data_IF_543433638814
#
_entry.id   IF_543433638814
#
_cell.length_a   1.000
_cell.length_b   1.000
_cell.length_c   1.000
_cell.angle_alpha   90.00
_cell.angle_beta   90.00
_cell.angle_gamma   90.00
#
_symmetry.space_group_name_H-M   'P 1'
#
loop_
_entity.id
_entity.type
_entity.pdbx_description
1 polymer ?
#
# COMPACT_ATOMS: atom_id res chain seq x y z
N UNK A 1 -21.35 -10.70 34.48
CA UNK A 1 -21.74 -10.43 33.30
C UNK A 1 -20.99 -9.18 32.71
N UNK A 2 -20.11 -10.16 31.36
CA UNK A 2 -19.04 -9.09 30.54
C UNK A 2 -19.84 -9.24 29.45
N UNK A 3 -20.03 -7.82 29.53
CA UNK A 3 -20.41 -6.86 28.06
C UNK A 3 -18.55 -7.03 27.75
N UNK A 4 -19.23 -7.57 25.96
CA UNK A 4 -18.48 -7.83 24.65
C UNK A 4 -18.08 -6.47 24.29
N UNK A 5 -17.43 -4.89 24.14
CA UNK A 5 -17.42 -4.02 23.82
C UNK A 5 -16.82 -4.57 22.02
N UNK A 6 -17.97 -4.36 21.20
CA UNK A 6 -17.39 -4.04 19.93
C UNK A 6 -16.73 -3.10 19.20
N UNK A 7 -15.45 -3.40 19.28
CA UNK A 7 -14.45 -2.45 18.51
C UNK A 7 -14.68 -2.01 17.22
N UNK A 8 -15.09 -0.72 17.01
CA UNK A 8 -14.84 -0.07 16.05
C UNK A 8 -14.44 -0.17 14.33
N UNK A 9 -15.17 -0.81 13.41
CA UNK A 9 -14.75 -0.97 12.61
C UNK A 9 -13.88 0.45 11.79
N UNK A 10 -12.58 -0.46 11.02
CA UNK A 10 -11.65 0.72 10.55
C UNK A 10 -12.05 0.83 9.80
N UNK A 11 -12.53 1.95 9.63
CA UNK A 11 -12.82 3.58 8.07
C UNK A 11 -11.49 3.36 7.99
N UNK A 12 -11.12 3.00 6.43
CA UNK A 12 -9.83 3.04 5.93
C UNK A 12 -9.33 4.06 5.52
N UNK A 13 -8.26 4.71 6.66
CA UNK A 13 -7.76 6.07 6.42
C UNK A 13 -6.69 5.69 5.07
N UNK A 14 -7.80 6.38 4.22
CA UNK A 14 -6.95 6.59 2.66
C UNK A 14 -5.98 7.75 3.55
N UNK A 15 -4.74 7.69 3.98
CA UNK A 15 -3.59 8.47 3.92
C UNK A 15 -3.01 8.80 2.45
N UNK A 16 -4.15 9.98 1.79
CA UNK A 16 -3.42 10.79 0.63
C UNK A 16 -2.12 10.46 0.72
N UNK A 17 -1.61 10.66 -0.66
CA UNK A 17 -0.28 10.21 -0.81
C UNK A 17 -0.03 11.73 -1.10
N UNK A 18 -0.36 12.95 -1.01
CA UNK A 18 -0.55 14.28 -1.57
C UNK A 18 0.62 15.37 -1.18
N UNK A 19 1.95 14.59 -0.82
CA UNK A 19 3.36 14.79 -0.53
C UNK A 19 4.69 14.90 -1.11
N UNK A 20 4.25 14.50 -2.87
CA UNK A 20 5.25 14.37 -3.41
C UNK A 20 5.28 15.23 -4.75
N UNK A 21 4.07 15.80 -5.09
CA UNK A 21 4.55 16.54 -6.28
C UNK A 21 5.24 18.15 -5.98
N UNK A 22 6.79 18.09 -6.40
CA UNK A 22 7.29 19.24 -6.59
C UNK A 22 8.07 19.10 -7.44
N UNK A 23 8.20 19.25 -9.03
CA UNK A 23 9.53 19.88 -10.14
C UNK A 23 10.56 18.68 -10.29
N UNK A 24 10.66 17.98 -10.93
CA UNK A 24 11.85 17.95 -12.10
C UNK A 24 11.35 17.91 -13.21
N UNK A 25 10.81 19.15 -14.26
CA UNK A 25 10.73 19.12 -15.83
C UNK A 25 12.37 19.50 -16.32
N UNK A 26 13.23 18.42 -17.08
CA UNK A 26 14.10 18.54 -17.46
C UNK A 26 14.12 18.05 -19.22
N UNK A 27 13.32 19.11 -20.53
CA UNK A 27 13.80 18.76 -21.10
C UNK A 27 15.14 18.13 -21.91
N UNK A 28 15.10 16.99 -22.74
CA UNK A 28 16.22 16.60 -23.50
C UNK A 28 15.50 16.44 -24.69
N UNK A 29 16.92 17.33 -25.56
CA UNK A 29 16.68 17.55 -26.90
C UNK A 29 16.59 16.44 -28.08
N UNK A 30 16.11 16.47 -29.30
CA UNK A 30 16.73 15.84 -30.57
C UNK A 30 17.98 16.26 -30.67
N UNK A 31 18.21 14.79 -31.15
CA UNK A 31 19.19 14.85 -32.36
C UNK A 31 19.13 13.76 -33.21
N UNK A 32 18.24 14.22 -33.95
CA UNK A 32 18.18 13.27 -35.33
C UNK A 32 19.60 13.16 -36.03
N UNK A 33 19.84 12.32 -36.50
CA UNK A 33 21.16 11.89 -37.76
C UNK A 33 20.73 11.72 -38.73
N UNK A 34 21.07 11.67 -39.89
CA UNK A 34 20.74 10.62 -41.22
C UNK A 34 21.17 9.64 -41.60
N UNK A 35 19.90 8.66 -41.30
CA UNK A 35 20.35 6.69 -41.84
C UNK A 35 19.80 7.04 -43.44
N UNK A 36 21.24 6.32 -43.97
CA UNK A 36 20.98 6.25 -45.41
C UNK A 36 19.94 5.55 -45.76
N UNK A 37 19.10 5.31 -47.14
CA UNK A 37 18.03 4.81 -47.52
C UNK A 37 19.24 3.95 -48.15
N UNK A 38 19.05 2.06 -47.76
CA UNK A 38 19.45 0.66 -49.07
C UNK A 38 18.15 -0.06 -49.06
N UNK A 39 17.39 0.40 -50.01
CA UNK A 39 16.33 -0.53 -50.84
C UNK A 39 17.03 -1.77 -50.90
N UNK A 40 16.18 -2.89 -49.88
CA UNK A 40 15.99 -3.92 -50.45
C UNK A 40 15.05 -4.34 -51.43
N UNK A 41 15.60 -4.52 -52.73
CA UNK A 41 14.71 -5.34 -53.79
C UNK A 41 13.45 -6.20 -53.23
N UNK A 42 12.11 -6.10 -52.92
CA UNK A 42 11.03 -7.25 -52.86
C UNK A 42 10.77 -7.78 -53.49
N UNK A 43 11.42 -9.05 -53.44
CA UNK A 43 10.62 -10.48 -54.37
C UNK A 43 9.99 -10.81 -53.39
N UNK A 44 8.63 -10.44 -54.41
CA UNK A 44 7.33 -10.62 -53.97
C UNK A 44 6.99 -12.01 -54.28
N UNK A 45 7.24 -13.00 -52.79
CA UNK A 45 6.76 -13.90 -52.42
C UNK A 45 4.96 -13.78 -52.62
N UNK A 46 4.12 -14.35 -53.33
CA UNK A 46 2.88 -14.80 -53.51
C UNK A 46 2.51 -15.57 -52.05
N UNK A 47 2.27 -15.11 -50.76
CA UNK A 47 1.94 -15.59 -49.90
C UNK A 47 0.20 -16.24 -50.14
N UNK A 48 0.05 -17.01 -50.38
CA UNK A 48 -1.27 -17.94 -50.85
C UNK A 48 -1.73 -17.76 -49.45
N UNK A 49 -2.97 -17.49 -48.95
CA UNK A 49 -3.80 -17.37 -47.94
C UNK A 49 -3.32 -18.72 -47.54
N UNK A 50 -3.82 -19.12 -46.69
CA UNK A 50 -3.65 -20.67 -45.56
C UNK A 50 -4.53 -20.88 -45.22
N UNK A 51 -5.91 -21.20 -45.44
CA UNK A 51 -7.37 -21.37 -44.97
C UNK A 51 -6.63 -21.62 -43.69
N UNK A 52 -7.69 -21.12 -42.74
CA UNK A 52 -7.62 -21.33 -41.09
C UNK A 52 -8.17 -22.55 -40.90
N UNK A 53 -8.30 -23.76 -40.28
CA UNK A 53 -9.34 -24.89 -39.88
C UNK A 53 -9.95 -24.00 -39.10
N UNK A 54 -11.00 -24.53 -38.70
CA UNK A 54 -12.52 -24.51 -38.30
C UNK A 54 -11.83 -23.80 -36.34
N UNK A 55 -11.22 -25.25 -36.35
CA UNK A 55 -11.00 -24.80 -34.98
C UNK A 55 -9.70 -23.75 -34.22
N UNK A 56 -9.20 -23.09 -35.31
CA UNK A 56 -8.04 -22.16 -35.41
C UNK A 56 -8.98 -20.55 -35.24
N UNK A 57 -10.12 -20.63 -36.00
CA UNK A 57 -10.92 -19.74 -36.15
C UNK A 57 -11.59 -19.59 -34.70
N UNK A 58 -11.96 -20.87 -34.01
CA UNK A 58 -12.75 -20.74 -32.54
C UNK A 58 -11.65 -20.52 -31.66
N UNK A 59 -10.38 -20.51 -31.73
CA UNK A 59 -9.30 -20.57 -30.88
C UNK A 59 -8.88 -19.27 -30.66
N UNK A 60 -8.96 -18.34 -31.89
CA UNK A 60 -8.82 -16.75 -32.61
C UNK A 60 -9.82 -16.24 -31.63
N UNK A 61 -11.00 -16.77 -32.08
CA UNK A 61 -12.56 -15.85 -31.60
C UNK A 61 -12.60 -15.55 -30.13
N UNK A 62 -12.22 -17.08 -29.28
CA UNK A 62 -12.16 -17.28 -27.72
C UNK A 62 -11.15 -15.99 -27.08
N UNK A 63 -9.70 -16.47 -28.06
CA UNK A 63 -8.52 -15.29 -27.75
C UNK A 63 -9.06 -13.94 -27.74
N UNK A 64 -10.34 -13.54 -28.68
CA UNK A 64 -10.15 -12.21 -29.02
C UNK A 64 -11.06 -12.06 -27.64
N UNK A 65 -12.00 -12.52 -27.64
CA UNK A 65 -13.30 -12.44 -26.20
C UNK A 65 -12.54 -12.63 -24.87
N UNK A 66 -11.81 -13.06 -24.82
CA UNK A 66 -11.06 -12.70 -23.43
C UNK A 66 -10.16 -11.65 -23.65
N UNK A 67 -9.31 -11.25 -24.38
CA UNK A 67 -8.91 -9.54 -24.46
C UNK A 67 -9.71 -8.40 -24.15
N UNK A 68 -11.04 -8.93 -24.85
CA UNK A 68 -12.07 -8.09 -25.06
C UNK A 68 -12.44 -7.57 -23.65
N UNK A 69 -12.67 -8.55 -22.86
CA UNK A 69 -12.95 -8.88 -21.42
C UNK A 69 -11.79 -8.11 -20.62
N UNK A 70 -10.73 -8.92 -20.70
CA UNK A 70 -9.43 -7.97 -20.03
C UNK A 70 -9.60 -6.53 -19.95
N UNK A 71 -9.91 -5.72 -21.55
CA UNK A 71 -9.80 -4.63 -21.80
C UNK A 71 -11.51 -3.50 -20.62
N UNK A 72 -12.07 -4.21 -21.13
CA UNK A 72 -13.35 -3.97 -20.50
C UNK A 72 -13.35 -3.67 -19.08
N UNK A 73 -12.68 -4.83 -18.13
CA UNK A 73 -12.75 -5.65 -16.78
C UNK A 73 -11.61 -3.79 -16.40
N UNK A 74 -10.60 -4.11 -17.12
CA UNK A 74 -9.57 -3.18 -16.45
C UNK A 74 -9.82 -1.62 -16.80
N UNK A 75 -10.10 -1.56 -18.07
CA UNK A 75 -11.18 0.19 -18.49
C UNK A 75 -12.10 0.39 -17.18
N UNK A 76 -12.91 -0.58 -17.13
CA UNK A 76 -14.20 -0.11 -15.93
C UNK A 76 -13.66 0.07 -14.78
N UNK A 77 -12.31 -0.48 -14.16
CA UNK A 77 -12.09 -0.29 -12.87
C UNK A 77 -10.42 0.30 -12.46
N UNK A 78 -10.10 0.98 -14.23
CA UNK A 78 -9.13 1.74 -13.83
C UNK A 78 -8.78 3.28 -12.85
N UNK A 79 -10.17 3.68 -12.72
CA UNK A 79 -10.48 4.94 -12.50
C UNK A 79 -11.47 4.72 -10.97
N UNK A 80 -12.41 3.04 -10.56
CA UNK A 80 -13.22 3.02 -9.61
C UNK A 80 -11.76 2.22 -8.24
N UNK A 81 -12.40 2.99 -7.40
CA UNK A 81 -11.33 2.85 -5.98
C UNK A 81 -12.56 1.90 -5.02
N UNK A 82 -13.92 2.02 -5.66
CA UNK A 82 -15.06 1.22 -4.58
C UNK A 82 -15.09 -0.27 -4.11
N UNK A 83 -14.22 -0.23 -3.14
CA UNK A 83 -14.27 -1.60 -2.35
C UNK A 83 -15.37 -2.30 -2.40
N UNK A 84 -16.89 -1.90 -2.19
CA UNK A 84 -17.71 -2.44 -2.37
C UNK A 84 -18.39 -3.52 -4.06
N UNK A 85 -17.87 -2.55 -5.16
CA UNK A 85 -18.22 -2.59 -6.58
C UNK A 85 -16.81 -4.09 -6.52
N UNK A 86 -15.83 -3.69 -6.24
CA UNK A 86 -14.71 -4.86 -6.14
C UNK A 86 -14.68 -5.87 -5.86
N UNK A 87 -15.40 -5.84 -4.78
CA UNK A 87 -15.93 -7.10 -4.09
C UNK A 87 -16.92 -7.85 -4.84
N UNK A 88 -18.29 -7.47 -5.10
CA UNK A 88 -18.96 -8.00 -5.98
C UNK A 88 -18.31 -8.85 -7.30
N UNK A 89 -17.28 -8.20 -8.14
CA UNK A 89 -16.86 -8.59 -9.20
C UNK A 89 -15.70 -9.37 -9.16
N UNK A 90 -15.69 -9.62 -8.54
CA UNK A 90 -13.94 -10.41 -8.12
C UNK A 90 -14.13 -12.05 -8.32
N UNK A 91 -15.22 -12.79 -8.17
CA UNK A 91 -15.51 -13.50 -9.10
C UNK A 91 -15.01 -13.93 -10.99
N UNK A 92 -15.74 -12.76 -11.66
CA UNK A 92 -15.77 -12.44 -12.59
C UNK A 92 -14.40 -12.59 -13.16
N UNK A 93 -13.73 -11.33 -12.52
CA UNK A 93 -12.24 -10.96 -12.70
C UNK A 93 -11.17 -11.95 -12.41
N UNK A 94 -11.33 -12.78 -11.43
CA UNK A 94 -10.62 -14.00 -11.04
C UNK A 94 -10.80 -14.82 -12.47
N UNK A 95 -12.00 -15.24 -12.61
CA UNK A 95 -12.30 -16.17 -13.52
C UNK A 95 -11.69 -15.62 -15.18
N UNK A 96 -11.88 -14.38 -15.59
CA UNK A 96 -11.03 -13.48 -16.90
C UNK A 96 -9.78 -13.36 -16.75
N UNK A 97 -9.09 -13.39 -15.47
CA UNK A 97 -7.80 -13.19 -15.59
C UNK A 97 -7.50 -14.57 -15.85
N UNK A 98 -7.56 -15.80 -15.39
CA UNK A 98 -7.26 -16.93 -15.42
C UNK A 98 -7.42 -17.21 -16.99
N UNK A 99 -8.22 -17.16 -17.86
CA UNK A 99 -8.15 -17.14 -18.88
C UNK A 99 -7.15 -16.37 -19.85
N UNK A 100 -6.91 -15.40 -19.38
CA UNK A 100 -5.98 -14.17 -19.95
C UNK A 100 -4.67 -14.82 -19.21
N UNK A 101 -4.11 -15.47 -18.66
CA UNK A 101 -3.15 -15.60 -18.32
C UNK A 101 -2.69 -17.04 -18.78
N UNK A 102 -3.57 -17.55 -19.18
CA UNK A 102 -3.79 -19.07 -20.30
C UNK A 102 -3.38 -18.93 -21.32
N UNK A 103 -3.83 -17.41 -22.02
CA UNK A 103 -3.99 -17.23 -23.68
C UNK A 103 -2.08 -16.43 -24.00
N UNK A 104 -1.86 -15.45 -22.84
CA UNK A 104 -0.96 -14.30 -23.53
C UNK A 104 -0.22 -14.37 -22.47
N UNK A 105 0.18 -15.07 -21.14
CA UNK A 105 1.15 -15.16 -20.55
C UNK A 105 1.13 -13.71 -19.33
N UNK A 106 2.29 -13.73 -19.51
CA UNK A 106 2.59 -12.08 -18.21
C UNK A 106 3.60 -11.37 -19.51
N UNK A 107 3.92 -11.53 -20.89
CA UNK A 107 4.25 -10.53 -21.84
C UNK A 107 3.34 -9.45 -21.97
N UNK A 108 1.90 -9.75 -22.11
CA UNK A 108 0.84 -9.21 -22.69
C UNK A 108 1.52 -7.53 -21.93
N UNK A 109 0.93 -6.46 -22.36
CA UNK A 109 1.03 -4.77 -21.91
C UNK A 109 0.02 -5.07 -21.00
N UNK A 110 -1.08 -5.29 -21.22
CA UNK A 110 -2.33 -5.81 -20.18
C UNK A 110 -1.98 -6.27 -18.96
N UNK A 111 -0.83 -6.80 -18.73
CA UNK A 111 -0.41 -8.18 -17.70
C UNK A 111 -0.58 -7.39 -16.57
N UNK A 112 -0.15 -6.16 -16.65
CA UNK A 112 0.51 -5.27 -14.79
C UNK A 112 -0.83 -4.67 -14.89
N UNK A 113 -1.91 -4.45 -15.54
CA UNK A 113 -2.75 -3.83 -15.18
C UNK A 113 -3.63 -4.67 -14.57
N UNK A 114 -4.08 -5.60 -15.23
CA UNK A 114 -5.00 -6.87 -14.83
C UNK A 114 -4.67 -7.39 -13.39
N UNK A 115 -2.83 -7.62 -13.24
CA UNK A 115 -2.93 -8.34 -12.35
C UNK A 115 -3.47 -7.53 -10.77
N UNK A 116 -2.91 -6.20 -11.63
CA UNK A 116 -2.94 -5.15 -9.89
C UNK A 116 -4.71 -5.15 -9.85
N UNK A 117 -5.88 -5.11 -10.67
CA UNK A 117 -7.09 -5.25 -10.67
C UNK A 117 -7.39 -6.60 -10.11
N UNK A 118 -7.06 -7.79 -10.48
CA UNK A 118 -7.50 -8.85 -9.72
C UNK A 118 -6.41 -9.03 -7.65
N UNK A 119 -5.89 -8.07 -7.66
CA UNK A 119 -4.94 -8.18 -6.51
C UNK A 119 -5.79 -6.77 -5.42
N UNK A 120 -6.17 -6.25 -6.10
CA UNK A 120 -6.92 -5.25 -5.56
C UNK A 120 -8.41 -5.74 -5.24
N UNK A 121 -9.33 -6.75 -6.39
CA UNK A 121 -10.52 -7.25 -6.04
C UNK A 121 -9.88 -8.25 -4.81
N UNK A 122 -9.34 -8.80 -4.95
CA UNK A 122 -8.78 -10.15 -4.31
C UNK A 122 -8.78 -9.94 -2.53
N UNK A 123 -8.49 -8.37 -2.33
CA UNK A 123 -8.34 -7.60 -1.42
C UNK A 123 -9.85 -7.17 -0.27
N UNK A 124 -10.53 -6.49 -1.34
CA UNK A 124 -11.34 -6.07 -1.21
C UNK A 124 -12.70 -7.36 -0.70
N UNK A 125 -12.31 -8.35 -1.60
CA UNK A 125 -13.38 -9.98 -1.38
C UNK A 125 -12.98 -10.20 -0.11
N UNK A 126 -11.52 -10.23 0.73
CA UNK A 126 -11.14 -10.94 1.66
C UNK A 126 -11.22 -12.32 1.53
N UNK A 127 -11.41 -12.54 0.52
CA UNK A 127 -11.81 -14.26 -0.24
C UNK A 127 -10.66 -15.30 -0.77
N UNK A 128 -9.31 -14.69 -0.64
CA UNK A 128 -8.34 -15.24 -1.14
C UNK A 128 -7.48 -15.45 0.01
N UNK A 129 -7.69 -17.15 0.37
CA UNK A 129 -6.13 -17.58 0.83
C UNK A 129 -4.97 -17.40 0.24
N UNK A 130 -4.47 -16.66 -0.41
CA UNK A 130 -3.18 -16.50 -1.46
C UNK A 130 -3.23 -14.82 -1.62
N UNK A 131 -3.65 -13.93 -0.68
CA UNK A 131 -3.33 -12.50 -1.15
C UNK A 131 -2.42 -12.26 -1.42
N UNK A 132 -1.31 -12.91 -0.22
CA UNK A 132 0.00 -12.19 -1.03
C UNK A 132 0.75 -12.89 -1.68
N UNK A 133 0.20 -13.82 -2.69
CA UNK A 133 0.78 -14.27 -3.74
C UNK A 133 0.00 -13.61 -5.07
N UNK A 134 -1.05 -12.98 -5.01
CA UNK A 134 -1.97 -12.38 -5.97
C UNK A 134 -1.20 -10.98 -5.73
N UNK A 135 -0.65 -10.20 -4.60
CA UNK A 135 -0.23 -9.18 -4.78
C UNK A 135 1.79 -9.20 -5.05
N UNK A 136 2.22 -10.25 -4.85
CA UNK A 136 3.44 -10.63 -5.51
C UNK A 136 3.66 -10.03 -7.02
N UNK A 137 2.58 -10.88 -7.69
CA UNK A 137 2.37 -11.08 -8.83
C UNK A 137 1.91 -9.80 -9.78
N UNK A 138 0.87 -9.42 -8.97
CA UNK A 138 0.71 -7.40 -9.49
C UNK A 138 1.90 -6.75 -9.71
N UNK A 139 2.73 -6.99 -8.71
CA UNK A 139 4.45 -6.06 -7.96
C UNK A 139 5.16 -6.32 -8.85
N UNK A 140 5.28 -7.73 -9.34
CA UNK A 140 6.60 -8.48 -10.18
C UNK A 140 5.95 -7.57 -11.82
N UNK A 141 4.90 -7.63 -12.10
CA UNK A 141 4.46 -7.29 -13.22
C UNK A 141 4.55 -5.65 -14.01
N UNK A 142 4.89 -4.44 -12.73
CA UNK A 142 4.95 -3.71 -13.20
C UNK A 142 6.17 -3.19 -13.45
N UNK A 143 6.03 -1.85 -14.62
CA UNK A 143 7.75 -1.75 -15.76
C UNK A 143 8.87 -1.32 -14.70
N UNK A 144 9.67 -1.59 -14.79
CA UNK A 144 10.57 -1.45 -13.98
C UNK A 144 10.88 0.19 -13.64
N UNK A 145 10.25 0.68 -14.39
CA UNK A 145 10.70 2.06 -14.80
C UNK A 145 9.52 3.42 -14.24
N UNK A 146 8.67 2.12 -12.78
CA UNK A 146 7.59 2.56 -12.38
C UNK A 146 8.06 3.45 -11.44
N UNK A 147 8.09 4.89 -10.85
CA UNK A 147 8.28 6.03 -9.93
C UNK A 147 8.64 5.26 -8.45
N UNK A 148 9.43 5.24 -7.74
CA UNK A 148 9.21 4.91 -6.44
C UNK A 148 8.64 5.16 -5.70
N UNK A 149 7.57 6.11 -5.57
CA UNK A 149 6.74 6.76 -5.02
C UNK A 149 5.06 5.54 -5.29
N UNK A 150 5.07 5.56 -6.33
CA UNK A 150 4.00 4.72 -7.01
C UNK A 150 4.21 3.14 -6.28
N UNK A 151 5.48 2.59 -6.36
CA UNK A 151 5.90 1.29 -6.00
C UNK A 151 5.90 0.57 -4.32
N UNK A 152 6.36 2.24 -3.98
CA UNK A 152 5.89 2.23 -2.68
C UNK A 152 4.22 2.20 -2.28
N UNK A 153 3.45 2.73 -2.55
CA UNK A 153 2.36 3.31 -2.61
C UNK A 153 1.55 1.21 -2.72
N UNK A 154 1.81 0.59 -3.80
CA UNK A 154 1.91 -0.94 -4.00
C UNK A 154 2.57 -2.01 -2.94
N UNK A 155 3.52 -1.53 -2.31
CA UNK A 155 3.99 -2.82 -1.30
C UNK A 155 2.92 -2.00 0.17
N UNK A 156 2.34 -0.91 0.06
CA UNK A 156 2.08 -0.70 1.46
C UNK A 156 0.50 -1.05 1.26
N UNK A 157 -0.33 -1.15 0.28
CA UNK A 157 -1.49 -1.43 -0.09
C UNK A 157 -1.26 -2.70 -0.01
N UNK A 158 -0.43 -3.63 -0.44
CA UNK A 158 -0.39 -4.89 -0.32
C UNK A 158 0.02 -5.43 1.02
N UNK A 159 0.55 -4.44 2.02
CA UNK A 159 0.36 -4.89 3.35
C UNK A 159 -0.81 -5.05 4.03
N UNK A 160 -1.21 -3.70 3.61
CA UNK A 160 -2.69 -3.41 4.41
C UNK A 160 -3.86 -4.82 4.11
N UNK A 161 -3.94 -5.17 2.55
CA UNK A 161 -4.45 -6.41 2.39
C UNK A 161 -3.79 -7.56 3.38
N UNK A 162 -2.74 -8.08 3.29
CA UNK A 162 -2.26 -9.03 3.99
C UNK A 162 -2.74 -8.79 5.72
N UNK A 163 -2.64 -7.85 6.09
CA UNK A 163 -3.03 -7.53 7.53
C UNK A 163 -4.36 -8.09 7.75
N UNK A 164 -5.00 -7.33 6.33
CA UNK A 164 -7.00 -7.71 6.74
C UNK A 164 -7.59 -9.11 6.70
N UNK A 165 -6.40 -10.04 5.73
CA UNK A 165 -6.70 -11.41 5.64
C UNK A 165 -6.06 -12.04 6.64
N UNK A 166 -5.19 -11.28 7.70
CA UNK A 166 -4.62 -11.97 8.85
C UNK A 166 -3.16 -12.73 8.89
N UNK A 167 -2.48 -12.40 7.49
CA UNK A 167 -1.43 -12.71 7.24
C UNK A 167 -0.64 -11.82 7.63
N UNK A 168 0.23 -11.85 8.70
CA UNK A 168 0.76 -11.02 9.40
C UNK A 168 2.30 -10.97 8.72
N UNK A 169 2.89 -12.15 8.79
CA UNK A 169 4.11 -12.38 8.35
C UNK A 169 4.55 -11.70 6.63
N UNK A 170 3.44 -12.07 6.13
CA UNK A 170 3.76 -11.45 4.43
C UNK A 170 3.44 -9.38 4.49
N UNK A 171 2.61 -9.30 5.63
CA UNK A 171 2.29 -7.84 5.95
C UNK A 171 3.65 -7.20 5.94
N UNK A 172 4.52 -7.87 7.46
CA UNK A 172 5.57 -7.73 7.59
C UNK A 172 6.79 -7.61 6.29
N UNK A 173 6.73 -8.31 5.38
CA UNK A 173 7.92 -8.33 4.60
C UNK A 173 7.74 -7.64 3.70
N UNK A 174 5.94 -6.61 3.33
CA UNK A 174 5.45 -5.49 2.85
C UNK A 174 6.22 -4.91 2.81
N UNK A 175 5.88 -4.27 4.21
CA UNK A 175 6.32 -3.27 4.65
C UNK A 175 7.77 -3.24 4.73
N UNK A 176 8.42 -4.18 5.00
CA UNK A 176 9.94 -4.37 4.47
C UNK A 176 10.29 -3.64 3.21
N UNK A 177 9.64 -4.20 2.53
CA UNK A 177 9.73 -4.08 1.22
C UNK A 177 9.34 -2.17 0.78
N UNK A 178 8.25 -1.86 1.11
CA UNK A 178 8.30 -0.45 1.58
C UNK A 178 9.47 0.85 2.08
N UNK A 179 9.85 0.25 3.51
CA UNK A 179 10.72 0.90 4.05
C UNK A 179 12.30 1.11 3.60
N UNK A 180 12.22 -0.06 2.39
CA UNK A 180 13.92 -0.34 1.43
C UNK A 180 13.43 0.36 0.42
N UNK A 181 12.29 1.20 0.25
CA UNK A 181 12.22 2.05 -1.07
C UNK A 181 12.11 3.60 -0.49
N UNK A 182 11.68 3.84 0.30
CA UNK A 182 12.06 4.83 1.34
C UNK A 182 13.21 5.36 1.55
N UNK A 183 14.42 4.75 1.43
CA UNK A 183 15.83 4.84 1.49
C UNK A 183 16.10 5.42 0.40
N UNK A 184 15.70 5.61 -0.82
CA UNK A 184 16.47 5.67 -1.83
C UNK A 184 15.82 7.25 -2.37
N UNK A 185 16.69 8.28 -1.33
CA UNK A 185 17.36 9.63 -1.64
C UNK A 185 16.15 10.71 -0.96
N UNK A 186 16.19 11.83 -0.55
CA UNK A 186 15.90 13.08 0.03
C UNK A 186 15.48 13.30 1.34
N UNK A 187 15.82 15.01 1.53
CA UNK A 187 15.74 15.42 2.86
C UNK A 187 13.80 14.46 3.56
N UNK A 188 13.11 13.83 2.81
CA UNK A 188 11.95 13.28 3.85
C UNK A 188 12.07 11.63 3.84
N UNK A 189 13.05 11.19 3.52
CA UNK A 189 13.19 9.76 4.04
C UNK A 189 13.41 9.63 4.95
N UNK A 190 13.54 9.90 5.95
CA UNK A 190 13.40 9.72 7.56
C UNK A 190 12.27 9.98 7.99
N UNK A 191 11.59 10.53 7.74
CA UNK A 191 10.24 10.86 7.51
C UNK A 191 9.09 9.65 7.40
N UNK A 192 9.28 9.24 6.17
CA UNK A 192 8.49 8.36 5.33
C UNK A 192 8.96 6.91 6.05
N UNK A 193 10.31 6.49 6.61
CA UNK A 193 10.39 5.38 7.34
C UNK A 193 9.64 5.48 8.62
N UNK A 194 9.83 6.39 9.40
CA UNK A 194 8.67 6.60 10.59
C UNK A 194 7.54 6.73 10.58
N UNK A 195 6.83 7.32 9.65
CA UNK A 195 5.10 6.53 8.79
C UNK A 195 5.17 5.56 8.76
N UNK A 196 6.06 4.93 7.76
CA UNK A 196 5.81 3.49 7.45
C UNK A 196 5.92 2.41 8.72
N UNK A 197 6.69 3.01 9.56
CA UNK A 197 6.87 1.77 11.13
C UNK A 197 5.75 1.94 12.29
N UNK A 198 5.43 3.46 12.03
CA UNK A 198 4.24 3.13 12.88
C UNK A 198 2.98 2.56 11.98
N UNK A 199 3.03 2.62 10.81
CA UNK A 199 2.26 2.00 10.75
C UNK A 199 1.86 0.39 10.10
N UNK A 200 2.67 -0.07 10.13
CA UNK A 200 3.70 -1.15 10.54
C UNK A 200 3.05 -1.83 11.88
N UNK A 201 3.49 -0.99 12.84
CA UNK A 201 3.25 -1.71 14.27
C UNK A 201 2.05 -1.13 14.43
N UNK A 202 1.10 -0.33 14.02
CA UNK A 202 -0.74 -0.10 14.29
C UNK A 202 -1.29 -1.34 13.57
N UNK A 203 -0.98 -1.80 12.55
CA UNK A 203 -1.50 -2.84 11.63
C UNK A 203 -1.14 -4.34 12.18
N UNK A 204 0.16 -4.39 12.15
CA UNK A 204 0.35 -6.12 12.46
C UNK A 204 1.00 -6.26 14.26
N UNK A 205 0.50 -4.67 14.50
CA UNK A 205 0.76 -5.00 16.42
C UNK A 205 0.03 -6.19 16.85
N UNK A 206 -1.77 -6.37 16.23
CA UNK A 206 -2.49 -7.19 17.26
C UNK A 206 -1.93 -8.86 16.90
N UNK A 207 -1.06 -9.00 15.73
CA UNK A 207 -0.26 -10.26 15.84
C UNK A 207 1.18 -10.52 16.98
N UNK A 208 1.50 -9.42 17.02
CA UNK A 208 2.98 -9.57 17.60
C UNK A 208 2.50 -10.20 19.77
N UNK A 209 3.33 -10.83 19.79
CA UNK A 209 3.57 -10.90 21.49
C UNK A 209 3.88 -9.36 21.83
N UNK A 210 2.98 -9.09 22.74
CA UNK A 210 3.41 -7.75 23.82
C UNK A 210 5.05 -7.18 23.84
N UNK A 211 5.55 -8.28 24.57
CA UNK A 211 7.28 -8.32 24.42
C UNK A 211 7.96 -8.02 22.98
N UNK A 212 7.17 -8.13 22.19
CA UNK A 212 8.36 -7.82 21.03
C UNK A 212 7.65 -6.95 20.74
N UNK A 213 6.49 -6.19 20.28
CA UNK A 213 5.84 -5.28 20.49
C UNK A 213 6.35 -4.20 21.22
N UNK A 214 6.53 -4.05 22.34
CA UNK A 214 7.36 -2.90 23.38
C UNK A 214 8.50 -2.94 22.88
N UNK A 215 9.52 -3.59 22.67
CA UNK A 215 10.54 -3.62 22.07
C UNK A 215 10.69 -2.79 20.48
N UNK A 216 10.16 -3.34 19.67
CA UNK A 216 9.28 -2.15 18.70
C UNK A 216 9.13 -0.92 18.85
N UNK A 217 8.78 -0.71 20.11
CA UNK A 217 8.04 0.63 20.51
C UNK A 217 9.21 1.51 20.56
N UNK A 218 9.79 1.01 21.76
CA UNK A 218 11.42 1.40 22.03
C UNK A 218 11.99 2.01 20.90
N UNK A 219 12.33 0.62 19.71
CA UNK A 219 13.37 1.31 18.86
C UNK A 219 12.85 2.60 18.19
N UNK A 220 10.92 2.77 17.86
CA UNK A 220 10.49 3.61 17.54
C UNK A 220 10.81 5.06 18.16
N UNK A 221 10.72 4.79 19.27
CA UNK A 221 10.96 6.15 20.38
C UNK A 221 12.62 6.04 19.79
N UNK A 222 13.65 5.67 19.87
CA UNK A 222 14.78 6.05 19.92
C UNK A 222 15.28 6.49 18.43
N UNK A 223 14.67 5.33 17.73
CA UNK A 223 14.74 6.23 16.36
C UNK A 223 14.45 8.00 15.89
N UNK A 224 13.23 8.06 16.52
CA UNK A 224 12.28 9.24 16.57
C UNK A 224 13.20 10.52 17.23
N UNK A 225 14.28 9.85 18.49
CA UNK A 225 15.10 11.13 18.87
C UNK A 225 15.71 11.53 17.96
N UNK A 226 16.12 11.61 17.06
CA UNK A 226 16.51 12.15 15.90
C UNK A 226 16.10 13.22 15.16
N UNK A 227 14.97 13.68 15.57
CA UNK A 227 14.05 14.78 15.12
C UNK A 227 14.21 15.45 16.01
N UNK A 228 13.82 16.96 15.69
CA UNK A 228 13.73 17.80 16.43
C UNK A 228 12.56 17.80 17.46
N UNK A 229 12.75 18.00 18.22
CA UNK A 229 11.61 17.65 20.04
C UNK A 229 10.08 18.42 19.16
N UNK A 230 10.31 19.89 19.04
CA UNK A 230 9.24 20.49 18.10
C UNK A 230 9.13 19.94 16.80
N UNK A 231 8.91 18.77 16.18
CA UNK A 231 9.04 18.71 14.80
C UNK A 231 7.31 17.69 15.04
N UNK A 232 7.48 17.70 13.49
CA UNK A 232 5.84 16.84 12.92
C UNK A 232 6.41 15.46 13.46
N UNK A 233 7.28 15.13 12.50
CA UNK A 233 7.55 13.53 12.64
C UNK A 233 7.85 12.68 14.00
N UNK A 234 8.64 13.80 15.27
CA UNK A 234 8.90 13.84 16.76
C UNK A 234 7.18 13.63 17.51
N UNK A 235 6.28 14.46 17.11
CA UNK A 235 5.01 14.41 17.41
C UNK A 235 4.52 12.85 17.12
N UNK A 236 4.20 12.71 15.38
CA UNK A 236 3.78 11.77 14.80
C UNK A 236 4.08 10.24 15.82
N UNK A 237 5.93 10.22 16.19
CA UNK A 237 6.13 9.48 16.92
C UNK A 237 5.73 8.95 18.15
N UNK A 238 5.55 10.26 19.32
CA UNK A 238 5.08 10.19 20.67
C UNK A 238 3.34 9.86 20.46
N UNK A 239 2.61 10.40 19.34
CA UNK A 239 1.15 9.96 19.36
C UNK A 239 0.74 8.81 18.84
N UNK A 240 1.91 8.14 17.60
CA UNK A 240 1.69 6.58 16.92
C UNK A 240 2.11 5.71 18.59
N UNK A 241 3.51 6.02 19.27
CA UNK A 241 3.46 4.85 20.06
C UNK A 241 2.54 4.91 21.02
N UNK A 242 1.87 6.30 21.38
CA UNK A 242 0.69 6.47 22.58
C UNK A 242 -0.90 5.36 22.12
N UNK A 243 -1.05 5.67 20.52
CA UNK A 243 -1.87 4.67 20.07
C UNK A 243 -1.91 3.71 20.62
N UNK A 244 -0.22 2.86 20.19
CA UNK A 244 -0.12 1.81 19.49
C UNK A 244 -0.35 0.95 21.32
N UNK A 245 -0.15 1.64 22.04
CA UNK A 245 0.47 1.07 23.50
C UNK A 245 -1.00 0.89 24.48
N UNK A 246 -2.04 1.86 23.43
CA UNK A 246 -3.25 2.38 24.33
C UNK A 246 -4.03 0.88 23.51
N UNK A 247 -3.92 0.91 22.67
CA UNK A 247 -4.65 -0.22 21.85
C UNK A 247 -4.26 -1.62 21.73
N UNK A 248 -3.24 -2.05 22.39
CA UNK A 248 -2.35 -3.43 22.21
C UNK A 248 -1.39 -3.52 23.72
N UNK A 249 -1.60 -2.74 24.61
CA UNK A 249 -0.76 -3.17 26.18
C UNK A 249 -1.50 -3.63 26.69
N UNK A 250 -1.13 -4.97 27.35
CA UNK A 250 -1.97 -5.73 28.31
C UNK A 250 -2.43 -4.62 29.53
N UNK A 251 -3.75 -4.47 30.18
CA UNK A 251 -4.19 -3.58 31.27
C UNK A 251 -3.30 -4.38 32.58
N UNK A 252 -2.37 -5.12 32.78
CA UNK A 252 -1.94 -5.37 33.29
C UNK A 252 -1.10 -4.99 34.46
N UNK A 253 -1.59 -3.53 35.09
CA UNK A 253 -0.67 -3.31 35.86
C UNK A 253 -0.63 -1.77 36.05
N UNK A 254 0.12 -1.12 37.21
CA UNK A 254 -0.05 0.61 36.77
C UNK A 254 1.35 1.19 35.76
N UNK A 255 1.60 0.10 35.03
CA UNK A 255 2.81 0.26 34.53
C UNK A 255 2.03 1.20 32.80
N UNK A 256 1.06 0.64 32.61
CA UNK A 256 0.37 1.18 31.53
C UNK A 256 0.33 2.38 31.88
N UNK A 257 -0.58 3.07 32.56
CA UNK A 257 -0.99 4.41 32.89
C UNK A 257 -0.04 5.28 32.88
N UNK A 258 1.28 4.77 33.67
CA UNK A 258 2.70 5.55 34.07
C UNK A 258 3.29 5.56 32.58
N UNK A 259 3.08 4.74 31.85
CA UNK A 259 3.98 5.12 30.23
C UNK A 259 2.78 5.95 29.76
N UNK A 260 1.71 5.86 29.71
CA UNK A 260 0.97 6.70 28.85
C UNK A 260 0.53 8.15 29.34
N UNK A 261 1.06 8.36 30.42
CA UNK A 261 1.07 9.51 31.62
C UNK A 261 2.39 10.31 30.80
N UNK A 262 3.80 9.55 30.80
CA UNK A 262 4.71 10.30 30.24
C UNK A 262 4.81 10.35 28.77
N UNK A 263 4.12 10.00 27.84
CA UNK A 263 3.51 9.75 26.89
C UNK A 263 2.35 11.41 26.40
N UNK A 264 1.90 11.13 27.35
CA UNK A 264 0.75 12.35 27.50
C UNK A 264 1.82 13.66 27.69
N UNK A 265 2.47 13.73 28.68
CA UNK A 265 3.29 15.06 29.37
C UNK A 265 4.24 15.76 27.98
N UNK A 266 4.89 13.75 27.45
CA UNK A 266 6.17 14.69 26.04
C UNK A 266 4.73 15.10 25.10
N UNK A 267 3.64 14.71 24.71
CA UNK A 267 2.66 15.41 23.38
C UNK A 267 2.57 16.74 23.81
N UNK A 268 1.98 17.15 24.74
CA UNK A 268 1.95 18.30 25.41
C UNK A 268 2.93 19.44 25.46
N UNK A 269 3.85 18.64 25.47
CA UNK A 269 5.40 19.55 25.61
C UNK A 269 5.64 19.67 24.09
N UNK A 270 5.35 18.88 23.46
CA UNK A 270 5.84 18.70 21.38
C UNK A 270 4.87 20.02 21.42
N UNK A 271 3.52 20.03 21.40
CA UNK A 271 2.66 20.77 20.92
C UNK A 271 2.86 22.08 21.63
N UNK A 272 3.00 22.44 22.66
CA UNK A 272 3.45 23.74 23.12
C UNK A 272 4.56 24.31 22.85
N UNK A 273 5.38 23.79 22.56
CA UNK A 273 6.88 24.27 22.10
C UNK A 273 7.04 24.35 20.19
N UNK A 274 5.75 23.90 19.41
CA UNK A 274 5.35 24.15 18.16
C UNK A 274 4.64 25.33 18.03
N UNK A 275 4.01 26.20 19.10
CA UNK A 275 3.79 27.67 18.87
C UNK A 275 2.17 27.76 18.08
N UNK A 276 1.82 26.61 18.21
CA UNK A 276 0.35 27.18 17.32
C UNK A 276 0.72 26.33 16.23
N UNK A 277 1.68 25.99 15.43
CA UNK A 277 1.88 25.58 14.09
C UNK A 277 1.51 23.78 14.18
N UNK A 278 0.98 23.03 15.10
CA UNK A 278 0.35 21.94 14.80
C UNK A 278 -0.57 21.63 13.82
N UNK A 279 -0.53 20.81 13.09
CA UNK A 279 -1.61 20.72 11.84
C UNK A 279 -2.84 20.12 12.14
N UNK A 280 -4.03 20.11 11.72
CA UNK A 280 -5.38 20.24 12.39
C UNK A 280 -5.25 18.36 12.14
N UNK A 281 -4.53 17.68 11.41
CA UNK A 281 -4.66 16.31 11.23
C UNK A 281 -4.30 16.14 12.97
N UNK A 282 -2.85 16.88 13.42
CA UNK A 282 -2.51 16.31 14.69
C UNK A 282 -3.10 16.34 15.56
N UNK A 283 -3.85 17.65 15.29
CA UNK A 283 -4.15 18.31 16.74
C UNK A 283 -5.62 17.19 16.94
N UNK A 284 -6.35 16.52 15.78
CA UNK A 284 -7.56 15.81 15.95
C UNK A 284 -7.26 14.37 16.63
N UNK A 285 -6.09 14.38 16.55
CA UNK A 285 -5.39 12.73 16.78
C UNK A 285 -4.57 13.37 18.80
N UNK A 286 -4.72 14.30 18.63
CA UNK A 286 -4.20 14.50 20.29
C UNK A 286 -5.12 14.67 21.18
N UNK A 287 -6.40 15.12 20.26
CA UNK A 287 -7.69 15.14 21.22
C UNK A 287 -8.36 13.98 21.30
N UNK A 288 -8.26 13.28 20.41
CA UNK A 288 -9.00 11.89 20.44
C UNK A 288 -8.31 11.20 21.77
N UNK A 289 -6.59 11.37 21.70
CA UNK A 289 -6.36 10.11 22.28
C UNK A 289 -6.14 10.45 24.02
N UNK A 290 -6.27 12.27 23.97
CA UNK A 290 -6.36 12.32 25.22
C UNK A 290 -7.71 12.24 26.00
N UNK A 291 -8.77 12.31 25.03
CA UNK A 291 -10.49 12.23 25.66
C UNK A 291 -10.50 10.42 25.97
N UNK A 292 -9.53 9.67 25.17
CA UNK A 292 -9.34 8.51 25.85
C UNK A 292 -8.50 7.76 26.65
N UNK A 293 -7.74 8.61 27.01
CA UNK A 293 -6.39 8.65 28.22
C UNK A 293 -7.01 9.10 29.42
N UNK A 294 -8.03 10.09 29.22
CA UNK A 294 -9.18 10.29 30.60
C UNK A 294 -10.36 9.67 30.90
N UNK A 295 -10.84 9.24 29.60
CA UNK A 295 -11.93 8.18 30.23
C UNK A 295 -11.42 6.67 31.03
N UNK A 296 -10.16 5.95 30.05
CA UNK A 296 -9.62 5.10 30.62
C UNK A 296 -8.55 4.89 32.00
N UNK A 297 -7.91 5.84 32.07
CA UNK A 297 -6.63 6.39 32.84
C UNK A 297 -7.31 7.36 34.01
N UNK A 298 -8.11 8.56 33.94
CA UNK A 298 -7.91 9.95 34.39
C UNK A 298 -6.51 10.27 34.44
N UNK A 299 -6.16 10.37 32.97
CA UNK A 299 -5.13 11.21 32.43
C UNK A 299 -5.27 12.65 31.90
#
# INVERSE_FOLDING_TARGET
MAKHSKLATSTGLLLACCFLDADVSAQEKNKAGPQKSVEPVAEESKVVPRELSRSEIKAKEHAASVLTAAEMLTGRFNAMTDPKTLKAEHRKIEAAWQAFRKLYGTKHDLSAQFALLRARSASASRANKKIAEVWRTAIQLQPIGMSGSRRLGLFTEAANATTDAKDYRSAERFFAAARSMASVRGENADKARLYLRIHELRTTGQAMEWRRLNDNLKDLRRFSEAFVMWSIPRLDALLGEAEIRLSFQPNDGSDKRNVLGDLKARIELAQKGMNGAVPPVQLARIRSLFYALEDHFQL
#
